data_IF_864619428523
#
_entry.id   IF_864619428523
#
_cell.length_a   1.000
_cell.length_b   1.000
_cell.length_c   1.000
_cell.angle_alpha   90.00
_cell.angle_beta   90.00
_cell.angle_gamma   90.00
#
_symmetry.space_group_name_H-M   'P 1'
#
loop_
_entity.id
_entity.type
_entity.pdbx_description
1 polymer ?
#
# COMPACT_ATOMS: atom_id res chain seq x y z
N UNK A 1 14.73 15.47 -102.24
CA UNK A 1 13.68 15.56 -101.24
C UNK A 1 12.70 15.22 -100.01
N UNK A 2 13.16 14.77 -98.96
CA UNK A 2 12.90 14.41 -97.88
C UNK A 2 11.19 13.73 -97.94
N UNK A 3 10.95 12.42 -97.70
CA UNK A 3 11.28 12.23 -95.70
C UNK A 3 10.22 11.30 -95.98
N UNK A 4 11.36 10.00 -94.86
CA UNK A 4 10.83 8.90 -93.94
C UNK A 4 10.21 8.10 -94.47
N UNK A 5 10.99 6.56 -93.91
CA UNK A 5 10.93 5.31 -93.46
C UNK A 5 9.68 4.97 -92.59
N UNK A 6 8.97 4.07 -92.51
CA UNK A 6 8.99 2.99 -91.38
C UNK A 6 7.70 2.42 -91.77
N UNK A 7 7.78 0.98 -91.81
CA UNK A 7 6.74 0.29 -90.91
C UNK A 7 7.12 -1.00 -90.58
N UNK A 8 8.09 -1.20 -89.20
CA UNK A 8 8.55 -2.54 -88.87
C UNK A 8 8.97 -2.82 -87.59
N UNK A 9 8.91 -1.58 -86.18
CA UNK A 9 9.62 -1.94 -85.13
C UNK A 9 7.93 -1.55 -83.87
N UNK A 10 7.27 -2.34 -83.95
CA UNK A 10 6.09 -2.38 -83.05
C UNK A 10 6.00 -3.65 -82.16
N UNK A 11 6.78 -4.79 -81.81
CA UNK A 11 6.88 -5.74 -81.50
C UNK A 11 7.77 -6.19 -80.88
N UNK A 12 9.17 -5.33 -80.38
CA UNK A 12 9.69 -5.82 -79.44
C UNK A 12 10.13 -4.66 -78.54
N UNK A 13 9.19 -4.04 -78.12
CA UNK A 13 9.03 -2.77 -77.15
C UNK A 13 8.18 -3.22 -76.02
N UNK A 14 7.48 -4.16 -76.45
CA UNK A 14 6.54 -4.70 -75.34
C UNK A 14 6.77 -5.59 -74.20
N UNK A 15 7.66 -6.34 -74.18
CA UNK A 15 8.45 -7.47 -73.46
C UNK A 15 9.53 -6.53 -72.37
N UNK A 16 9.89 -5.65 -72.84
CA UNK A 16 10.84 -5.16 -71.79
C UNK A 16 10.19 -4.26 -70.48
N UNK A 17 8.81 -3.88 -71.19
CA UNK A 17 8.07 -3.57 -69.98
C UNK A 17 7.41 -4.29 -68.28
N UNK A 18 7.13 -5.27 -69.05
CA UNK A 18 6.69 -6.25 -68.28
C UNK A 18 7.73 -7.22 -67.40
N UNK A 19 8.87 -7.55 -68.40
CA UNK A 19 10.04 -8.40 -67.76
C UNK A 19 10.16 -7.36 -66.34
N UNK A 20 10.60 -5.92 -66.12
CA UNK A 20 11.14 -4.76 -65.13
C UNK A 20 10.09 -4.87 -64.06
N UNK A 21 8.70 -5.42 -64.47
CA UNK A 21 7.56 -5.21 -63.59
C UNK A 21 7.68 -6.80 -62.65
N UNK A 22 8.33 -7.43 -62.89
CA UNK A 22 8.67 -9.04 -61.97
C UNK A 22 10.09 -8.68 -61.22
N UNK A 23 10.80 -7.89 -62.38
CA UNK A 23 12.17 -8.19 -61.49
C UNK A 23 12.20 -6.97 -60.29
N UNK A 24 11.72 -6.25 -60.48
CA UNK A 24 11.67 -5.19 -58.71
C UNK A 24 11.02 -6.86 -57.55
N UNK A 25 11.34 -7.53 -57.66
CA UNK A 25 11.55 -8.62 -56.62
C UNK A 25 11.14 -7.93 -55.46
N UNK A 26 9.76 -8.14 -54.75
CA UNK A 26 9.59 -8.06 -53.44
C UNK A 26 10.27 -8.28 -52.32
N UNK A 27 11.80 -7.70 -52.13
CA UNK A 27 12.57 -8.49 -51.31
C UNK A 27 11.54 -8.55 -50.21
N UNK A 28 11.07 -9.19 -49.63
CA UNK A 28 10.62 -9.58 -48.95
C UNK A 28 11.73 -9.61 -47.89
N UNK A 29 11.74 -8.33 -46.60
CA UNK A 29 12.53 -7.94 -45.61
C UNK A 29 12.21 -9.19 -44.93
N UNK A 30 13.03 -10.56 -44.47
CA UNK A 30 12.84 -11.55 -43.84
C UNK A 30 13.85 -11.05 -42.19
N UNK A 31 12.47 -11.04 -41.39
CA UNK A 31 12.85 -10.93 -40.06
C UNK A 31 13.52 -11.70 -39.21
N UNK A 32 14.69 -11.84 -38.58
CA UNK A 32 16.09 -13.00 -38.15
C UNK A 32 15.20 -12.77 -36.68
N UNK A 33 15.10 -14.25 -35.98
CA UNK A 33 14.91 -13.90 -34.71
C UNK A 33 16.08 -14.36 -33.56
N UNK A 34 15.95 -13.35 -32.51
CA UNK A 34 17.19 -13.13 -31.60
C UNK A 34 18.04 -14.33 -31.67
N UNK A 35 19.50 -14.29 -30.65
CA UNK A 35 19.66 -15.43 -30.77
C UNK A 35 20.31 -15.49 -29.78
N UNK A 36 21.19 -16.52 -28.89
CA UNK A 36 21.80 -16.85 -27.66
C UNK A 36 20.22 -16.42 -26.22
N UNK A 37 19.38 -16.68 -26.38
CA UNK A 37 18.54 -15.98 -25.68
C UNK A 37 18.74 -17.18 -24.08
N UNK A 38 18.65 -16.26 -22.75
CA UNK A 38 18.90 -16.94 -21.78
C UNK A 38 18.34 -16.33 -20.69
N UNK A 39 18.08 -16.85 -19.85
CA UNK A 39 17.06 -16.54 -18.61
C UNK A 39 17.83 -17.15 -17.24
N UNK A 40 18.30 -16.18 -16.20
CA UNK A 40 19.65 -16.11 -15.45
C UNK A 40 18.16 -15.54 -13.89
N UNK A 41 18.26 -16.24 -12.96
CA UNK A 41 18.17 -15.81 -11.52
C UNK A 41 18.87 -14.74 -11.26
N UNK A 42 18.87 -13.32 -10.73
CA UNK A 42 19.54 -12.36 -10.13
C UNK A 42 19.14 -12.11 -8.63
N UNK A 43 18.60 -12.44 -8.47
CA UNK A 43 17.48 -12.41 -6.98
C UNK A 43 16.41 -13.12 -6.82
N UNK A 44 15.68 -12.87 -5.21
CA UNK A 44 14.78 -13.35 -5.35
C UNK A 44 13.31 -12.67 -5.57
N UNK A 45 12.71 -14.05 -6.78
CA UNK A 45 11.78 -13.45 -7.62
C UNK A 45 11.55 -12.53 -8.38
N UNK A 46 13.51 -12.20 -9.24
CA UNK A 46 13.99 -12.13 -10.13
C UNK A 46 14.51 -12.72 -11.24
N UNK A 47 14.35 -12.19 -12.61
CA UNK A 47 14.98 -12.83 -13.73
C UNK A 47 15.44 -11.60 -14.75
N UNK A 48 16.57 -12.08 -14.84
CA UNK A 48 17.88 -11.44 -16.10
C UNK A 48 16.82 -11.82 -17.65
N UNK A 49 16.35 -11.77 -17.88
CA UNK A 49 16.13 -12.27 -19.79
C UNK A 49 17.36 -11.67 -20.09
N UNK A 50 18.38 -12.09 -21.11
CA UNK A 50 19.15 -11.92 -21.94
C UNK A 50 18.88 -12.46 -23.22
N UNK A 51 19.49 -11.93 -24.85
CA UNK A 51 19.54 -12.29 -26.07
C UNK A 51 20.50 -11.33 -26.79
N UNK A 52 21.26 -11.80 -27.87
CA UNK A 52 21.78 -10.91 -29.02
C UNK A 52 21.01 -10.56 -30.21
N UNK A 53 21.29 -9.48 -30.55
CA UNK A 53 20.86 -9.64 -32.08
C UNK A 53 21.27 -10.55 -33.13
N UNK A 54 20.21 -10.89 -34.11
CA UNK A 54 20.50 -11.64 -35.19
C UNK A 54 21.79 -11.43 -35.68
N UNK A 55 23.08 -12.21 -35.97
CA UNK A 55 24.26 -11.38 -36.72
C UNK A 55 23.77 -11.10 -38.00
N UNK A 56 23.16 -12.67 -38.52
CA UNK A 56 22.77 -12.46 -40.25
C UNK A 56 21.59 -11.38 -40.32
N UNK A 57 20.94 -10.73 -39.55
CA UNK A 57 20.37 -9.50 -40.01
C UNK A 57 21.04 -8.55 -40.86
N UNK A 58 20.48 -8.34 -41.63
CA UNK A 58 21.14 -6.97 -42.69
C UNK A 58 20.76 -5.84 -41.86
N UNK A 59 21.71 -4.72 -41.30
CA UNK A 59 22.74 -3.85 -40.53
C UNK A 59 21.61 -2.49 -41.68
N UNK A 60 20.18 -2.79 -41.63
CA UNK A 60 19.89 -1.26 -41.68
C UNK A 60 19.65 -0.55 -40.76
N UNK A 61 19.63 0.40 -40.99
CA UNK A 61 19.08 2.35 -40.10
C UNK A 61 18.18 1.98 -39.66
N UNK A 62 17.21 0.79 -39.36
CA UNK A 62 16.21 0.59 -38.83
C UNK A 62 15.88 0.69 -36.95
N UNK A 63 15.23 1.00 -36.72
CA UNK A 63 15.21 0.80 -35.29
C UNK A 63 14.22 -0.44 -35.19
N UNK A 64 15.29 -1.51 -34.91
CA UNK A 64 14.49 -2.82 -34.11
C UNK A 64 14.01 -2.80 -32.90
N UNK A 65 12.87 -3.75 -32.72
CA UNK A 65 12.57 -4.01 -31.42
C UNK A 65 12.30 -5.39 -30.83
N UNK A 66 12.19 -5.56 -29.64
CA UNK A 66 12.29 -6.77 -29.13
C UNK A 66 10.44 -7.07 -28.34
N UNK A 67 10.01 -8.31 -29.11
CA UNK A 67 8.72 -8.42 -28.19
C UNK A 67 8.84 -9.68 -27.83
N UNK A 68 8.71 -9.28 -25.82
CA UNK A 68 8.86 -10.16 -25.08
C UNK A 68 7.23 -10.70 -24.59
N UNK A 69 7.27 -12.48 -24.80
CA UNK A 69 6.30 -12.72 -23.82
C UNK A 69 6.61 -13.90 -23.09
N UNK A 70 5.81 -13.32 -21.70
CA UNK A 70 6.14 -14.07 -20.65
C UNK A 70 4.68 -15.46 -20.42
N UNK A 71 5.13 -17.07 -20.47
CA UNK A 71 3.91 -17.60 -20.33
C UNK A 71 3.59 -17.95 -18.58
N UNK A 72 4.67 -18.22 -18.55
CA UNK A 72 4.78 -18.97 -16.62
C UNK A 72 5.94 -18.05 -15.95
N UNK A 73 5.12 -17.82 -14.70
CA UNK A 73 3.93 -18.00 -13.73
C UNK A 73 2.57 -17.47 -14.30
N UNK A 74 2.65 -16.60 -14.59
CA UNK A 74 1.72 -15.82 -15.24
C UNK A 74 1.92 -15.25 -16.73
N UNK A 75 0.74 -15.45 -17.55
CA UNK A 75 1.12 -14.88 -19.30
C UNK A 75 1.11 -13.28 -18.78
N UNK A 76 2.14 -12.39 -19.78
CA UNK A 76 2.35 -11.16 -19.61
C UNK A 76 3.18 -10.78 -21.06
N UNK A 77 2.67 -10.01 -21.51
CA UNK A 77 3.88 -9.76 -23.20
C UNK A 77 4.11 -7.81 -23.01
N UNK A 78 5.23 -7.31 -24.07
CA UNK A 78 5.78 -6.07 -23.74
C UNK A 78 6.64 -5.90 -24.71
N UNK A 79 6.80 -4.73 -25.49
CA UNK A 79 8.04 -4.67 -26.44
C UNK A 79 9.00 -3.32 -25.55
N UNK A 80 10.35 -4.13 -26.09
CA UNK A 80 11.80 -3.64 -25.82
C UNK A 80 12.27 -2.99 -26.71
N UNK A 81 13.07 -2.02 -26.52
CA UNK A 81 14.40 -1.58 -27.99
C UNK A 81 15.54 -2.20 -27.20
N UNK A 82 15.74 -2.71 -25.79
CA UNK A 82 16.95 -3.35 -25.46
C UNK A 82 17.32 -4.49 -25.55
N UNK A 83 18.01 -5.23 -25.51
CA UNK A 83 18.67 -6.91 -25.70
C UNK A 83 18.53 -7.69 -24.18
N UNK A 84 18.17 -6.97 -23.34
CA UNK A 84 18.15 -7.22 -21.82
C UNK A 84 16.77 -7.00 -21.09
N UNK A 85 16.12 -7.69 -20.20
CA UNK A 85 15.04 -7.20 -19.50
C UNK A 85 15.07 -8.26 -18.58
N UNK A 86 14.83 -6.95 -17.18
CA UNK A 86 14.38 -7.89 -15.74
C UNK A 86 13.39 -8.34 -15.79
N UNK A 87 12.81 -9.36 -15.05
CA UNK A 87 11.26 -9.53 -14.73
C UNK A 87 11.34 -10.01 -13.40
N UNK A 88 10.19 -9.65 -12.83
CA UNK A 88 9.70 -10.03 -11.27
C UNK A 88 8.94 -10.91 -11.25
N UNK A 89 8.83 -12.14 -10.87
CA UNK A 89 7.69 -12.93 -11.12
C UNK A 89 8.23 -14.59 -9.65
N UNK A 90 7.12 -14.98 -9.03
CA UNK A 90 7.35 -16.45 -8.19
C UNK A 90 8.13 -16.62 -8.79
N UNK A 91 9.22 -17.72 -8.92
CA UNK A 91 9.85 -18.53 -9.62
C UNK A 91 9.92 -20.42 -8.74
N UNK A 92 9.56 -20.28 -7.82
CA UNK A 92 9.56 -21.57 -7.21
C UNK A 92 8.93 -22.55 -8.07
N UNK A 93 7.80 -22.57 -8.83
CA UNK A 93 7.45 -22.98 -9.90
C UNK A 93 7.67 -23.33 -11.24
N UNK A 94 8.86 -22.80 -11.44
CA UNK A 94 9.48 -22.37 -12.95
C UNK A 94 9.42 -20.95 -13.67
N UNK A 95 10.07 -20.96 -14.87
CA UNK A 95 9.85 -19.48 -15.45
C UNK A 95 9.80 -19.68 -16.91
N UNK A 96 8.99 -19.41 -17.61
CA UNK A 96 9.00 -19.58 -19.35
C UNK A 96 8.65 -18.28 -20.14
N UNK A 97 9.76 -18.17 -20.75
CA UNK A 97 9.57 -17.09 -22.07
C UNK A 97 9.93 -17.18 -23.13
N UNK A 98 9.28 -16.38 -24.01
CA UNK A 98 9.84 -15.94 -25.25
C UNK A 98 9.86 -14.78 -25.66
N UNK A 99 10.90 -14.75 -27.44
CA UNK A 99 11.28 -13.17 -28.00
C UNK A 99 11.09 -13.34 -29.16
N UNK A 100 10.69 -12.29 -29.94
CA UNK A 100 11.01 -12.58 -31.07
C UNK A 100 11.56 -11.09 -31.46
N UNK A 101 12.11 -10.54 -32.86
CA UNK A 101 12.42 -9.54 -33.50
C UNK A 101 10.83 -8.95 -34.06
N UNK A 102 10.94 -7.85 -33.64
CA UNK A 102 9.43 -7.24 -34.23
C UNK A 102 10.40 -5.80 -34.99
N UNK A 103 9.34 -5.41 -36.16
CA UNK A 103 9.67 -4.05 -37.37
C UNK A 103 8.42 -4.00 -37.02
N UNK A 104 8.11 -2.38 -36.84
CA UNK A 104 7.16 -1.80 -36.84
C UNK A 104 7.61 -0.32 -37.41
N UNK A 105 6.90 -0.16 -38.91
CA UNK A 105 6.95 0.95 -39.54
C UNK A 105 5.33 1.05 -39.87
N UNK A 106 5.10 2.27 -40.37
CA UNK A 106 3.49 3.18 -40.26
C UNK A 106 2.57 2.14 -41.52
N UNK A 107 3.18 1.25 -42.24
CA UNK A 107 2.05 0.48 -43.18
C UNK A 107 2.07 -1.01 -42.18
N UNK A 108 3.54 -1.37 -41.94
CA UNK A 108 3.67 -2.95 -42.02
C UNK A 108 4.36 -2.97 -40.67
N UNK A 109 3.67 -4.73 -39.83
CA UNK A 109 4.24 -4.88 -39.34
C UNK A 109 5.27 -6.42 -39.61
N UNK A 110 6.20 -6.57 -39.30
CA UNK A 110 7.21 -7.60 -39.51
C UNK A 110 7.78 -8.37 -38.22
N UNK A 111 7.57 -9.69 -37.97
CA UNK A 111 7.94 -9.86 -37.03
C UNK A 111 8.70 -12.06 -37.31
N UNK A 112 9.69 -11.84 -36.45
CA UNK A 112 10.47 -13.03 -36.84
C UNK A 112 9.80 -14.00 -36.25
N UNK A 113 9.92 -15.43 -36.19
CA UNK A 113 10.12 -16.99 -35.48
C UNK A 113 9.95 -16.32 -33.56
N UNK A 114 9.52 -17.05 -32.86
CA UNK A 114 10.05 -17.11 -31.76
C UNK A 114 10.78 -17.76 -31.27
N UNK A 115 11.71 -17.65 -30.40
CA UNK A 115 13.01 -18.32 -29.62
C UNK A 115 12.74 -18.20 -27.99
N UNK A 116 12.49 -19.19 -27.55
CA UNK A 116 11.81 -19.57 -26.46
C UNK A 116 12.81 -19.66 -25.63
N UNK A 117 12.95 -19.86 -23.85
CA UNK A 117 13.55 -20.58 -22.83
C UNK A 117 12.66 -20.66 -21.64
N UNK A 118 13.43 -21.52 -20.97
CA UNK A 118 12.40 -21.85 -19.69
C UNK A 118 13.73 -22.25 -18.39
N UNK A 119 13.24 -21.86 -17.60
CA UNK A 119 13.76 -22.87 -16.17
C UNK A 119 12.61 -22.96 -15.27
N UNK A 120 13.18 -24.25 -14.96
CA UNK A 120 12.98 -25.42 -14.78
C UNK A 120 12.53 -25.25 -13.26
N UNK A 121 11.14 -25.74 -12.61
CA UNK A 121 10.62 -25.42 -11.14
C UNK A 121 11.73 -26.17 -10.07
N UNK A 122 11.64 -25.75 -8.80
CA UNK A 122 12.49 -25.65 -7.84
C UNK A 122 12.52 -27.14 -7.28
N UNK A 123 13.74 -27.86 -7.13
CA UNK A 123 13.70 -28.95 -6.44
C UNK A 123 12.69 -29.31 -5.32
N UNK A 124 12.02 -30.32 -4.93
CA UNK A 124 11.84 -30.57 -4.19
C UNK A 124 9.76 -31.35 -4.05
N UNK A 125 10.28 -32.19 -2.83
CA UNK A 125 9.19 -33.28 -3.52
C UNK A 125 7.91 -32.73 -3.02
N UNK A 126 6.47 -33.60 -3.49
CA UNK A 126 5.04 -32.11 -3.70
C UNK A 126 5.07 -32.42 -1.96
N UNK A 127 4.18 -31.31 -1.58
CA UNK A 127 3.65 -31.43 0.08
C UNK A 127 4.74 -31.38 0.78
N UNK A 128 6.26 -30.67 0.47
CA UNK A 128 7.26 -29.89 1.59
C UNK A 128 7.18 -28.40 1.53
N UNK A 129 6.09 -28.30 0.27
CA UNK A 129 6.37 -26.67 0.23
C UNK A 129 5.77 -26.02 1.70
N UNK A 130 5.81 -25.18 2.36
CA UNK A 130 5.60 -24.33 3.17
C UNK A 130 4.15 -23.99 2.40
N UNK A 131 2.71 -24.20 3.25
CA UNK A 131 1.81 -23.35 3.17
C UNK A 131 0.95 -22.22 3.61
N UNK A 132 -0.05 -21.60 3.36
CA UNK A 132 -0.58 -20.55 3.78
C UNK A 132 0.28 -19.33 4.12
N UNK A 133 1.19 -18.92 3.49
CA UNK A 133 2.22 -17.54 3.86
C UNK A 133 1.04 -16.28 3.56
N UNK A 134 1.22 -15.98 5.32
CA UNK A 134 1.12 -14.65 5.11
C UNK A 134 1.58 -13.60 6.07
N UNK A 135 1.75 -12.43 5.26
CA UNK A 135 2.50 -11.38 5.27
C UNK A 135 1.79 -10.32 6.29
N UNK A 136 2.42 -9.31 7.42
CA UNK A 136 1.67 -8.24 7.28
C UNK A 136 3.00 -6.79 7.65
N UNK A 137 3.01 -5.64 7.84
CA UNK A 137 3.89 -5.04 7.96
C UNK A 137 2.82 -3.80 8.55
N UNK A 138 4.03 -3.22 9.16
CA UNK A 138 3.38 -2.47 10.58
C UNK A 138 4.62 -1.20 10.83
N UNK A 139 3.98 -0.05 10.62
CA UNK A 139 4.87 1.29 10.97
C UNK A 139 5.25 1.73 11.92
N UNK A 140 6.39 2.24 12.68
CA UNK A 140 6.65 2.17 13.66
C UNK A 140 7.69 3.39 13.60
N UNK A 141 7.65 4.34 14.89
CA UNK A 141 8.32 5.66 15.18
C UNK A 141 9.63 5.35 15.30
N UNK A 142 10.62 5.83 14.77
CA UNK A 142 11.87 5.54 15.01
C UNK A 142 12.70 6.28 15.85
N UNK A 143 13.32 6.20 16.93
CA UNK A 143 13.63 6.83 17.82
C UNK A 143 14.94 7.04 17.40
N UNK A 144 15.28 6.99 16.39
CA UNK A 144 17.20 6.75 16.29
C UNK A 144 17.88 8.03 15.11
N UNK A 145 16.86 8.43 14.70
CA UNK A 145 17.33 9.90 13.48
C UNK A 145 16.06 10.71 13.06
N UNK A 146 16.36 12.09 13.11
CA UNK A 146 14.91 13.19 12.67
C UNK A 146 14.95 12.49 11.17
N UNK A 147 15.69 12.21 10.63
CA UNK A 147 15.85 12.10 8.68
C UNK A 147 14.94 10.99 8.38
N UNK A 148 14.80 9.73 9.02
CA UNK A 148 13.80 8.70 9.22
C UNK A 148 12.89 8.76 10.18
N UNK A 149 11.60 9.54 10.22
CA UNK A 149 10.94 9.34 11.70
C UNK A 149 10.41 7.85 11.65
N UNK A 150 10.39 7.20 10.42
CA UNK A 150 9.42 6.28 10.42
C UNK A 150 9.99 4.55 10.38
N UNK A 151 10.02 3.62 10.62
CA UNK A 151 11.04 2.66 10.55
C UNK A 151 9.36 1.13 9.93
N UNK A 152 9.75 0.80 9.43
CA UNK A 152 8.34 -0.60 8.73
C UNK A 152 9.06 -1.67 9.39
N UNK A 153 8.39 -2.45 9.93
CA UNK A 153 8.31 -3.95 10.48
C UNK A 153 7.80 -5.00 9.69
N UNK A 154 7.78 -5.84 9.52
CA UNK A 154 7.37 -7.43 8.86
C UNK A 154 7.71 -8.30 9.46
N UNK A 155 6.33 -8.98 9.70
CA UNK A 155 5.66 -9.90 10.52
C UNK A 155 4.88 -11.21 9.02
N UNK A 156 5.64 -12.44 9.34
CA UNK A 156 5.35 -13.36 8.63
C UNK A 156 5.00 -14.50 8.95
N UNK A 157 3.91 -15.34 8.80
CA UNK A 157 3.16 -17.23 9.27
C UNK A 157 3.31 -17.77 8.06
N UNK A 158 3.41 -19.04 8.48
CA UNK A 158 2.91 -20.12 7.09
C UNK A 158 2.83 -21.32 8.57
N UNK A 159 2.30 -22.30 7.51
CA UNK A 159 2.06 -23.80 7.86
C UNK A 159 3.27 -24.72 7.18
N UNK A 160 3.78 -25.55 8.49
CA UNK A 160 4.39 -26.45 7.70
C UNK A 160 3.48 -27.51 6.04
N UNK A 161 4.39 -28.11 5.31
CA UNK A 161 4.29 -28.62 4.55
C UNK A 161 3.85 -30.31 5.15
N UNK A 162 2.54 -30.37 4.13
CA UNK A 162 1.81 -31.51 4.99
C UNK A 162 2.71 -32.97 4.70
N UNK A 163 3.90 -32.99 3.91
CA UNK A 163 4.23 -34.25 3.56
C UNK A 163 5.89 -33.82 4.16
N UNK A 164 5.79 -32.91 4.62
CA UNK A 164 6.87 -32.13 5.17
C UNK A 164 7.93 -33.08 6.25
N UNK A 165 9.04 -33.81 6.86
CA UNK A 165 9.79 -34.33 7.82
C UNK A 165 9.80 -33.69 8.80
N UNK A 166 9.26 -34.42 9.68
CA UNK A 166 9.34 -34.16 11.32
C UNK A 166 10.83 -33.45 11.60
N UNK A 167 11.92 -33.54 10.44
CA UNK A 167 13.31 -32.71 10.74
C UNK A 167 13.57 -31.34 10.10
N UNK A 168 12.07 -30.99 9.43
CA UNK A 168 12.28 -29.82 8.32
C UNK A 168 12.79 -28.86 8.77
N UNK A 169 13.25 -27.64 8.64
CA UNK A 169 13.65 -26.26 9.06
C UNK A 169 13.33 -25.62 8.00
N UNK A 170 12.59 -24.77 8.36
CA UNK A 170 12.43 -23.55 6.82
C UNK A 170 12.90 -21.65 7.72
N UNK A 171 14.10 -21.71 6.52
CA UNK A 171 14.13 -20.37 7.04
C UNK A 171 13.77 -19.47 5.37
N UNK A 172 13.28 -17.96 6.25
CA UNK A 172 12.47 -16.82 5.38
C UNK A 172 13.59 -15.85 5.00
N UNK A 173 13.69 -15.07 4.14
CA UNK A 173 14.24 -14.07 3.27
C UNK A 173 12.85 -13.22 2.69
N UNK A 174 13.55 -12.38 2.56
CA UNK A 174 12.44 -10.86 2.06
C UNK A 174 13.52 -10.01 1.21
N UNK A 175 13.14 -9.37 0.02
CA UNK A 175 13.79 -8.53 -1.08
C UNK A 175 12.84 -7.55 -0.75
N UNK A 176 13.38 -6.38 -0.96
CA UNK A 176 12.11 -4.94 -1.32
C UNK A 176 12.83 -4.91 -3.01
N UNK A 177 11.40 -4.83 -4.18
CA UNK A 177 11.55 -4.98 -5.32
C UNK A 177 11.06 -3.60 -5.91
N UNK A 178 11.72 -3.10 -6.82
CA UNK A 178 11.52 -1.72 -7.77
C UNK A 178 11.22 -2.14 -8.54
N UNK A 179 9.37 -1.92 -8.83
CA UNK A 179 8.67 -1.77 -9.98
C UNK A 179 9.39 -1.08 -11.02
N UNK A 180 9.99 -0.14 -10.61
CA UNK A 180 10.36 1.00 -11.72
C UNK A 180 10.78 0.93 -13.05
N UNK A 181 11.40 -0.68 -13.48
CA UNK A 181 11.68 -0.90 -14.55
C UNK A 181 11.01 -1.11 -15.58
N UNK A 182 9.14 -0.66 -15.48
CA UNK A 182 8.57 -0.75 -16.85
C UNK A 182 7.10 -0.32 -16.52
N UNK A 183 7.37 0.95 -16.27
CA UNK A 183 5.53 1.95 -15.72
C UNK A 183 5.92 3.39 -17.24
N UNK A 184 5.33 2.86 -18.11
CA UNK A 184 4.73 4.44 -18.83
C UNK A 184 3.84 4.98 -18.20
N UNK A 185 4.37 5.66 -17.12
CA UNK A 185 3.01 6.08 -16.63
C UNK A 185 2.53 7.60 -17.27
N UNK A 186 1.66 8.14 -17.59
CA UNK A 186 1.08 9.34 -18.25
C UNK A 186 1.12 10.50 -17.36
N UNK A 187 1.83 10.84 -16.37
CA UNK A 187 1.84 11.81 -15.91
C UNK A 187 3.19 12.37 -15.16
N UNK A 188 3.26 13.65 -16.33
CA UNK A 188 4.85 14.28 -16.16
C UNK A 188 4.56 15.59 -14.52
N UNK A 189 5.39 14.61 -13.90
CA UNK A 189 6.18 15.12 -12.79
C UNK A 189 7.29 16.42 -13.30
N UNK A 190 7.19 17.24 -12.62
CA UNK A 190 7.87 18.63 -13.07
C UNK A 190 9.27 17.93 -12.93
N UNK A 191 10.08 18.29 -13.73
CA UNK A 191 11.85 17.70 -14.27
C UNK A 191 12.81 18.59 -13.29
N UNK A 192 12.42 19.55 -11.92
CA UNK A 192 13.31 20.30 -11.35
C UNK A 192 13.69 20.11 -9.87
N UNK A 193 13.86 18.57 -9.79
CA UNK A 193 14.24 18.11 -8.21
C UNK A 193 14.68 16.63 -8.51
N UNK A 194 15.35 16.06 -9.54
CA UNK A 194 16.34 15.30 -9.50
C UNK A 194 17.36 15.71 -8.94
N UNK A 195 18.03 16.07 -8.11
CA UNK A 195 19.27 15.39 -7.71
C UNK A 195 19.42 14.09 -7.85
N UNK A 196 20.23 13.85 -8.71
CA UNK A 196 21.10 12.39 -8.83
C UNK A 196 21.95 12.31 -7.75
N UNK A 197 21.08 11.88 -6.78
CA UNK A 197 22.34 10.85 -5.41
C UNK A 197 22.46 9.12 -6.63
N UNK A 198 23.36 8.94 -6.88
CA UNK A 198 23.82 7.94 -7.48
C UNK A 198 24.05 7.27 -6.28
N UNK A 199 22.51 6.92 -5.70
CA UNK A 199 22.59 5.63 -4.70
C UNK A 199 22.33 4.16 -5.13
N UNK A 200 24.06 3.70 -5.15
CA UNK A 200 23.80 2.52 -5.67
C UNK A 200 22.76 1.77 -4.47
N UNK A 201 21.30 1.19 -5.05
CA UNK A 201 20.82 0.18 -4.32
C UNK A 201 21.17 -0.75 -4.62
N UNK A 202 22.03 -1.42 -3.70
CA UNK A 202 22.49 -2.93 -3.18
C UNK A 202 21.14 -3.10 -3.22
N UNK A 203 21.27 -4.42 -3.99
CA UNK A 203 19.64 -5.92 -3.82
C UNK A 203 19.94 -6.05 -2.12
N UNK A 204 19.34 -5.16 -1.18
CA UNK A 204 19.02 -5.36 0.43
C UNK A 204 18.68 -7.18 0.36
N UNK A 205 18.74 -8.14 0.11
CA UNK A 205 18.20 -9.50 0.61
C UNK A 205 18.42 -9.67 1.97
N UNK A 206 17.55 -10.30 3.15
CA UNK A 206 18.05 -9.79 4.32
C UNK A 206 17.30 -11.36 4.81
N UNK A 207 17.78 -12.00 5.60
CA UNK A 207 17.16 -13.03 6.61
C UNK A 207 17.13 -13.18 7.86
N UNK A 208 15.76 -13.68 7.82
CA UNK A 208 15.18 -13.74 9.38
C UNK A 208 15.87 -14.36 10.60
N UNK A 209 16.30 -13.03 11.38
CA UNK A 209 16.85 -13.90 12.74
C UNK A 209 15.91 -14.17 13.86
N UNK A 210 14.44 -13.51 14.05
CA UNK A 210 13.44 -14.04 15.57
C UNK A 210 12.78 -14.70 14.89
N UNK A 211 12.31 -16.20 14.97
CA UNK A 211 11.42 -17.43 14.62
C UNK A 211 10.87 -17.28 15.76
N UNK A 212 9.27 -17.48 15.40
CA UNK A 212 9.06 -18.86 16.33
C UNK A 212 8.35 -19.42 16.10
N UNK A 213 8.68 -20.85 16.84
CA UNK A 213 8.37 -22.05 16.41
C UNK A 213 7.46 -22.99 16.89
N UNK A 214 7.22 -24.26 16.14
CA UNK A 214 6.37 -24.82 16.54
C UNK A 214 7.05 -26.10 17.74
N UNK A 215 5.78 -26.75 18.32
CA UNK A 215 6.18 -28.03 19.06
C UNK A 215 7.10 -28.85 18.55
N UNK A 216 7.53 -29.13 17.36
CA UNK A 216 9.05 -29.75 16.93
C UNK A 216 9.79 -28.68 16.57
N UNK A 217 9.87 -27.75 17.07
CA UNK A 217 10.74 -26.64 16.58
C UNK A 217 11.43 -26.18 16.05
N UNK A 218 9.75 -26.30 14.53
CA UNK A 218 10.41 -25.77 13.22
C UNK A 218 9.95 -24.14 13.13
N UNK A 219 10.69 -23.73 12.37
CA UNK A 219 10.08 -22.45 12.41
C UNK A 219 8.97 -22.58 11.17
N UNK A 220 7.99 -21.21 11.95
CA UNK A 220 6.57 -20.94 11.59
C UNK A 220 6.49 -19.50 11.28
N UNK A 221 6.85 -18.71 12.04
CA UNK A 221 6.44 -17.47 11.89
C UNK A 221 8.17 -16.96 12.00
N UNK A 222 8.27 -15.31 11.37
CA UNK A 222 9.19 -14.66 11.25
C UNK A 222 8.65 -13.58 11.87
N UNK A 223 9.89 -12.62 12.62
CA UNK A 223 9.58 -11.03 12.85
C UNK A 223 11.01 -10.03 12.37
N UNK A 224 10.52 -9.57 11.48
CA UNK A 224 11.51 -8.47 11.95
C UNK A 224 11.43 -7.12 11.97
N UNK A 225 12.07 -6.46 13.41
CA UNK A 225 11.64 -5.29 14.38
C UNK A 225 11.87 -4.06 13.26
N UNK A 226 12.81 -4.51 12.08
CA UNK A 226 13.70 -2.87 11.65
C UNK A 226 13.60 -3.93 9.97
N UNK A 227 13.07 -3.65 9.03
CA UNK A 227 13.36 -3.10 7.89
C UNK A 227 13.71 -2.43 6.77
N UNK A 228 14.60 -2.30 5.56
CA UNK A 228 14.83 -1.71 4.64
C UNK A 228 13.80 -1.10 3.80
N UNK A 229 12.05 -1.96 3.92
CA UNK A 229 10.91 -1.48 3.46
C UNK A 229 10.51 0.14 3.53
N UNK A 230 10.74 0.50 2.12
CA UNK A 230 9.99 2.19 2.67
C UNK A 230 8.52 2.46 2.61
N UNK A 231 8.52 3.06 3.92
CA UNK A 231 6.47 3.41 4.24
C UNK A 231 6.04 3.31 3.16
N UNK A 232 6.38 4.32 2.25
CA UNK A 232 5.91 5.54 1.25
C UNK A 232 6.05 4.77 0.20
N UNK A 233 6.45 3.65 -0.36
CA UNK A 233 7.05 2.77 -1.70
C UNK A 233 5.99 1.84 -1.80
N UNK A 234 5.97 2.13 -3.35
CA UNK A 234 4.70 1.44 -4.38
C UNK A 234 5.66 -0.29 -4.90
N UNK A 235 6.95 -0.59 -4.06
CA UNK A 235 8.38 -1.35 -4.38
C UNK A 235 7.34 -2.81 -3.78
N UNK A 236 7.48 -3.74 -4.71
CA UNK A 236 6.67 -4.94 -3.94
C UNK A 236 7.50 -5.48 -2.98
N UNK A 237 7.18 -6.55 -2.32
CA UNK A 237 7.87 -7.17 -1.28
C UNK A 237 8.03 -9.00 -1.95
N UNK A 238 9.21 -8.87 -2.39
CA UNK A 238 9.36 -10.31 -2.73
C UNK A 238 9.52 -11.17 -1.27
N UNK A 239 8.98 -12.23 -0.58
CA UNK A 239 9.26 -13.01 0.66
C UNK A 239 9.22 -14.57 -0.23
N UNK A 240 10.70 -15.22 0.36
CA UNK A 240 10.98 -16.43 -0.28
C UNK A 240 11.35 -16.89 0.84
N UNK A 241 11.02 -18.73 1.16
CA UNK A 241 11.10 -19.59 2.15
C UNK A 241 11.41 -20.90 1.68
N UNK A 242 12.83 -20.90 1.91
CA UNK A 242 13.56 -22.42 1.85
C UNK A 242 13.32 -23.86 2.97
N UNK A 243 13.58 -24.98 2.62
CA UNK A 243 13.78 -25.69 3.89
C UNK A 243 14.91 -26.40 3.69
N UNK A 244 14.93 -27.29 4.71
CA UNK A 244 16.58 -28.19 5.16
C UNK A 244 15.64 -29.39 5.70
N UNK A 245 16.02 -31.02 5.51
CA UNK A 245 15.73 -32.06 6.07
C UNK A 245 16.52 -32.92 5.45
N UNK A 246 16.98 -33.92 6.53
CA UNK A 246 18.09 -34.80 6.01
C UNK A 246 17.42 -35.77 4.92
N UNK A 247 16.09 -36.04 4.94
CA UNK A 247 15.38 -37.06 4.81
C UNK A 247 14.95 -36.69 3.12
N UNK A 248 14.50 -35.39 3.03
CA UNK A 248 13.94 -35.11 1.39
C UNK A 248 14.18 -33.45 1.61
N UNK A 249 14.75 -33.68 -0.05
CA UNK A 249 14.74 -31.82 -0.91
C UNK A 249 13.33 -31.46 -0.28
N UNK A 250 13.02 -29.71 0.41
CA UNK A 250 12.41 -29.24 0.37
C UNK A 250 11.87 -28.53 -0.81
N UNK A 251 10.90 -28.21 -0.91
CA UNK A 251 10.01 -27.61 -1.99
C UNK A 251 10.40 -26.09 -2.12
N UNK A 252 11.16 -25.25 -1.96
CA UNK A 252 11.04 -23.99 -1.45
C UNK A 252 9.13 -23.52 -2.58
N UNK A 253 9.29 -22.01 -1.46
CA UNK A 253 7.98 -21.44 -1.95
C UNK A 253 8.25 -19.99 -2.21
N UNK A 254 7.78 -19.37 -2.48
CA UNK A 254 8.38 -17.83 -2.72
C UNK A 254 6.65 -16.98 -3.34
N UNK A 255 6.58 -15.93 -3.39
CA UNK A 255 5.40 -14.84 -3.26
C UNK A 255 5.95 -13.74 -3.21
N UNK A 256 5.09 -12.79 -4.58
CA UNK A 256 4.96 -11.35 -4.29
C UNK A 256 3.74 -11.22 -3.44
N UNK A 257 4.15 -9.61 -2.99
CA UNK A 257 3.27 -9.05 -2.01
C UNK A 257 3.78 -7.76 -2.94
N UNK A 258 2.04 -6.92 -2.50
CA UNK A 258 2.00 -5.36 -2.57
C UNK A 258 1.97 -4.75 -1.35
N UNK A 259 2.69 -3.98 -1.39
CA UNK A 259 2.30 -3.29 0.17
C UNK A 259 1.11 -2.77 0.71
N UNK A 260 0.25 -2.21 -0.23
CA UNK A 260 -1.09 -1.77 0.49
C UNK A 260 -1.69 -2.96 0.67
N UNK A 261 -1.29 -4.05 0.49
CA UNK A 261 -2.41 -5.12 0.40
C UNK A 261 -1.39 -6.09 2.00
N UNK A 262 -0.74 -5.89 2.13
CA UNK A 262 -0.16 -6.43 3.47
C UNK A 262 0.28 -5.17 4.72
N UNK A 263 -0.30 -4.00 4.36
CA UNK A 263 0.15 -3.15 5.31
C UNK A 263 -1.01 -2.75 6.75
N UNK A 264 -0.89 -2.79 7.66
CA UNK A 264 -1.63 -2.95 8.69
C UNK A 264 -1.17 -1.65 9.37
N UNK A 265 -2.51 -0.95 8.98
CA UNK A 265 -2.38 0.60 9.41
C UNK A 265 -2.86 0.77 10.95
N UNK A 266 -1.77 1.83 11.25
CA UNK A 266 -2.04 1.40 12.53
C UNK A 266 -3.63 2.28 12.97
N UNK A 267 -4.30 1.80 14.33
CA UNK A 267 -5.15 2.73 14.72
C UNK A 267 -5.09 4.40 15.01
N UNK A 268 -5.44 5.26 14.84
CA UNK A 268 -5.24 6.95 15.24
C UNK A 268 -5.16 6.91 16.70
N UNK A 269 -4.00 8.16 16.84
CA UNK A 269 -4.14 8.12 18.18
C UNK A 269 -4.78 9.40 18.83
N UNK A 270 -4.73 9.37 20.66
CA UNK A 270 -5.44 10.33 21.34
C UNK A 270 -6.58 10.88 20.55
N UNK A 271 -7.43 9.59 20.93
CA UNK A 271 -8.89 10.23 20.56
C UNK A 271 -9.44 10.69 22.01
N UNK A 272 -9.79 11.64 21.69
CA UNK A 272 -10.69 12.80 23.21
C UNK A 272 -12.11 13.19 22.66
N UNK A 273 -12.81 13.09 23.75
CA UNK A 273 -14.04 13.16 23.38
C UNK A 273 -14.72 14.32 24.63
N UNK A 274 -15.03 15.43 23.98
CA UNK A 274 -15.69 15.99 25.40
C UNK A 274 -17.28 16.43 24.82
N UNK A 275 -18.12 16.57 25.92
CA UNK A 275 -19.42 17.08 25.87
C UNK A 275 -19.58 18.23 26.63
N UNK A 276 -20.57 18.81 25.47
CA UNK A 276 -21.05 20.17 26.02
C UNK A 276 -22.44 19.66 25.41
N UNK A 277 -23.44 20.49 26.95
CA UNK A 277 -24.88 20.18 26.69
C UNK A 277 -25.35 18.50 26.41
N UNK A 278 -25.42 18.96 24.80
CA UNK A 278 -25.95 17.53 24.49
C UNK A 278 -25.55 17.02 22.85
N UNK A 279 -24.21 17.78 23.09
CA UNK A 279 -22.69 17.55 21.78
C UNK A 279 -22.26 16.46 22.20
N UNK A 280 -21.76 15.74 21.65
CA UNK A 280 -20.29 14.91 21.48
C UNK A 280 -19.19 15.51 20.63
N UNK A 281 -18.23 16.16 21.26
CA UNK A 281 -16.83 16.65 20.44
C UNK A 281 -16.19 15.68 20.43
N UNK A 282 -15.93 14.82 18.87
CA UNK A 282 -14.88 14.09 18.91
C UNK A 282 -13.67 14.42 18.20
N UNK A 283 -12.53 14.05 18.50
CA UNK A 283 -11.38 14.14 17.73
C UNK A 283 -9.96 13.57 18.13
N UNK A 284 -9.36 13.56 17.17
CA UNK A 284 -8.15 12.39 17.42
C UNK A 284 -7.32 12.84 16.33
N UNK A 285 -5.90 12.30 16.74
CA UNK A 285 -4.55 12.33 15.76
C UNK A 285 -4.81 11.39 14.81
N UNK A 286 -4.13 12.00 13.61
CA UNK A 286 -3.61 10.92 12.28
C UNK A 286 -2.70 9.74 12.77
N UNK A 287 -2.79 8.42 12.18
CA UNK A 287 -2.08 7.21 12.72
C UNK A 287 -0.59 7.34 13.03
N UNK A 288 0.04 6.48 13.35
CA UNK A 288 1.65 6.31 13.17
C UNK A 288 2.23 5.66 12.10
N UNK A 289 2.37 6.54 10.80
CA UNK A 289 2.62 6.56 9.39
C UNK A 289 3.50 7.59 9.01
N UNK A 290 3.88 6.94 7.78
CA UNK A 290 4.82 8.14 6.90
C UNK A 290 3.95 8.95 6.24
N UNK A 291 2.75 8.59 6.01
CA UNK A 291 1.64 9.11 4.88
C UNK A 291 1.39 10.70 5.78
N UNK A 292 0.83 11.81 4.96
CA UNK A 292 0.23 12.80 5.48
C UNK A 292 -1.00 12.60 6.28
N UNK A 293 -1.96 14.08 6.91
CA UNK A 293 -2.69 14.06 7.24
C UNK A 293 -3.87 13.60 6.53
N UNK A 294 -4.00 13.90 5.06
CA UNK A 294 -4.93 14.21 4.00
C UNK A 294 -5.28 12.62 2.90
N UNK A 295 -4.19 11.48 3.68
CA UNK A 295 -4.01 10.32 3.10
C UNK A 295 -4.61 9.12 3.55
N UNK A 296 -5.72 9.88 5.08
CA UNK A 296 -6.14 8.93 5.64
C UNK A 296 -7.84 9.03 5.32
N UNK A 297 -8.74 7.87 5.59
CA UNK A 297 -10.13 8.62 6.04
C UNK A 297 -10.04 7.42 7.18
N UNK A 298 -11.29 7.21 7.35
CA UNK A 298 -11.22 7.04 9.35
C UNK A 298 -13.13 6.37 9.16
N UNK A 299 -13.22 5.44 9.93
CA UNK A 299 -14.69 5.04 10.35
C UNK A 299 -14.32 5.48 11.89
N UNK A 300 -15.70 5.92 12.46
CA UNK A 300 -15.84 6.46 13.85
C UNK A 300 -17.00 5.43 14.23
N UNK A 301 -17.04 5.09 15.15
CA UNK A 301 -17.86 3.97 15.99
C UNK A 301 -18.45 4.57 17.36
N UNK A 302 -19.38 5.15 17.47
CA UNK A 302 -19.89 5.62 18.83
C UNK A 302 -21.49 4.38 18.82
N UNK A 303 -21.04 3.79 20.57
CA UNK A 303 -22.02 2.89 20.81
C UNK A 303 -23.00 3.25 22.54
N UNK A 304 -23.76 3.11 22.36
CA UNK A 304 -24.59 3.81 23.79
C UNK A 304 -24.73 2.32 24.17
N UNK A 305 -24.22 2.00 25.53
CA UNK A 305 -24.47 0.55 26.28
C UNK A 305 -25.48 0.57 26.93
N UNK A 306 -26.65 1.72 27.13
CA UNK A 306 -27.77 1.52 27.91
C UNK A 306 -28.66 0.97 26.97
N UNK A 307 -29.26 1.37 25.54
CA UNK A 307 -30.04 1.15 24.90
C UNK A 307 -29.32 0.04 23.96
N UNK A 308 -28.07 -0.12 23.52
CA UNK A 308 -27.33 -0.69 22.42
C UNK A 308 -27.53 -0.20 20.98
N UNK A 309 -27.79 1.24 21.28
CA UNK A 309 -27.42 1.60 19.73
C UNK A 309 -26.04 1.49 19.30
N UNK A 310 -25.28 2.03 18.19
CA UNK A 310 -24.40 2.48 17.65
C UNK A 310 -24.54 3.01 16.25
N UNK A 311 -23.58 4.29 16.45
CA UNK A 311 -23.94 4.51 15.08
C UNK A 311 -22.27 4.73 14.42
N UNK A 312 -22.01 4.21 12.89
CA UNK A 312 -21.03 4.30 12.61
C UNK A 312 -21.17 5.17 11.39
N UNK A 313 -19.80 6.32 11.07
CA UNK A 313 -19.53 7.15 10.43
C UNK A 313 -18.38 6.95 9.34
N UNK A 314 -18.53 7.24 8.39
CA UNK A 314 -17.33 7.34 7.40
C UNK A 314 -16.97 9.23 7.13
N UNK A 315 -15.13 8.83 7.16
CA UNK A 315 -14.97 10.47 7.71
C UNK A 315 -13.54 10.87 6.66
N UNK A 316 -13.46 11.68 6.16
CA UNK A 316 -12.07 12.22 5.74
C UNK A 316 -11.49 13.15 6.77
N UNK A 317 -12.07 14.01 7.95
CA UNK A 317 -11.21 14.69 8.81
C UNK A 317 -11.32 14.23 9.95
N UNK A 318 -10.67 14.77 10.80
CA UNK A 318 -9.90 14.18 11.99
C UNK A 318 -10.96 14.79 13.51
N UNK A 319 -12.26 15.35 12.79
CA UNK A 319 -12.92 15.82 13.72
C UNK A 319 -14.72 15.58 13.39
N UNK A 320 -15.19 15.46 14.55
CA UNK A 320 -16.43 14.72 14.42
C UNK A 320 -17.54 15.54 15.92
N UNK A 321 -18.71 15.95 15.26
CA UNK A 321 -19.86 16.60 16.38
C UNK A 321 -20.94 15.47 16.14
N UNK A 322 -21.51 14.82 17.09
CA UNK A 322 -22.37 14.04 17.24
C UNK A 322 -23.68 14.80 18.33
N UNK A 323 -24.80 14.38 17.99
CA UNK A 323 -25.66 15.05 19.01
C UNK A 323 -26.46 13.64 19.72
N UNK A 324 -26.33 13.84 20.89
CA UNK A 324 -26.71 12.63 22.38
C UNK A 324 -27.82 13.05 23.11
N UNK A 325 -28.98 12.36 22.76
CA UNK A 325 -30.01 12.50 23.25
C UNK A 325 -30.43 12.01 24.66
N UNK A 326 -29.59 11.13 24.66
CA UNK A 326 -29.83 10.19 26.13
C UNK A 326 -28.92 10.73 27.24
N UNK A 327 -29.41 10.33 28.45
CA UNK A 327 -28.20 9.94 29.74
C UNK A 327 -27.22 8.79 29.30
N UNK A 328 -26.74 8.25 28.84
CA UNK A 328 -25.47 7.48 28.83
C UNK A 328 -24.80 6.98 29.11
N UNK A 329 -24.11 5.70 29.14
CA UNK A 329 -22.66 5.58 29.05
C UNK A 329 -22.35 5.81 26.98
N UNK A 330 -21.86 6.27 26.60
CA UNK A 330 -20.97 5.80 25.00
C UNK A 330 -19.62 5.36 25.08
N UNK A 331 -19.33 4.29 24.41
CA UNK A 331 -18.01 3.67 24.30
C UNK A 331 -17.64 4.34 22.65
N UNK A 332 -16.70 4.87 22.24
CA UNK A 332 -16.31 5.52 21.10
C UNK A 332 -14.78 4.76 20.47
N UNK A 333 -14.97 4.59 19.06
CA UNK A 333 -14.01 3.99 18.47
C UNK A 333 -13.37 4.56 17.45
N UNK A 334 -12.54 4.49 17.11
CA UNK A 334 -12.19 5.12 15.43
C UNK A 334 -10.82 3.97 14.88
N UNK A 335 -11.19 3.86 13.66
CA UNK A 335 -10.34 2.95 12.53
C UNK A 335 -10.11 3.56 11.56
N UNK A 336 -8.74 3.49 11.12
CA UNK A 336 -7.90 4.53 9.97
C UNK A 336 -7.86 3.65 8.89
N UNK A 337 -8.02 3.88 7.22
CA UNK A 337 -7.83 3.49 5.87
C UNK A 337 -6.76 4.42 5.71
N UNK A 338 -5.31 3.93 4.89
CA UNK A 338 -5.28 4.65 3.56
C UNK A 338 -6.54 4.83 2.62
N UNK A 339 -6.59 6.23 1.98
CA UNK A 339 -7.38 6.92 0.91
C UNK A 339 -6.40 6.56 -0.12
N UNK A 340 -7.54 5.76 -1.15
CA UNK A 340 -6.85 5.22 -2.84
C UNK A 340 -6.51 6.73 -3.24
N UNK A 341 -7.08 7.93 -2.99
CA UNK A 341 -6.14 9.36 -3.37
C UNK A 341 -4.61 9.11 -3.29
N UNK A 342 -3.93 8.88 -2.39
CA UNK A 342 -2.54 8.42 -1.74
C UNK A 342 -1.72 7.17 -2.32
N UNK A 343 -2.60 6.56 -2.33
CA UNK A 343 -2.34 4.53 -2.43
C UNK A 343 -3.32 3.71 -2.90
N UNK A 344 -3.24 2.82 -3.85
CA UNK A 344 -4.23 2.07 -3.74
C UNK A 344 -4.70 1.08 -2.84
N UNK A 345 -6.18 0.84 -2.68
CA UNK A 345 -6.91 0.88 -1.45
C UNK A 345 -6.21 -0.58 -0.68
N UNK A 346 -6.48 -0.30 0.76
CA UNK A 346 -5.56 -0.98 1.23
C UNK A 346 -7.15 -1.63 2.25
N UNK A 347 -6.55 -2.21 3.31
CA UNK A 347 -7.60 -2.95 4.31
C UNK A 347 -7.46 -1.91 5.55
N UNK A 348 -8.67 -1.78 6.03
CA UNK A 348 -9.23 -1.44 7.57
C UNK A 348 -8.11 -1.49 8.60
N UNK A 349 -7.38 -0.41 9.33
CA UNK A 349 -6.41 -1.19 10.67
C UNK A 349 -7.49 -1.80 11.41
N UNK A 350 -6.88 -1.78 12.68
CA UNK A 350 -7.41 -1.90 13.77
C UNK A 350 -8.51 -0.97 14.55
N UNK A 351 -9.71 -1.22 15.16
CA UNK A 351 -10.04 -0.36 16.04
C UNK A 351 -9.17 0.19 16.82
N UNK A 352 -9.57 1.31 17.21
CA UNK A 352 -8.68 2.00 18.91
C UNK A 352 -9.47 1.80 20.08
N UNK A 353 -8.48 1.48 20.93
CA UNK A 353 -8.88 1.15 22.31
C UNK A 353 -10.04 2.11 22.62
N UNK A 354 -10.92 1.12 23.52
CA UNK A 354 -12.50 2.08 23.48
C UNK A 354 -12.32 3.43 24.34
N UNK A 355 -13.31 4.34 24.28
CA UNK A 355 -13.61 5.21 25.02
C UNK A 355 -14.54 5.68 25.85
N UNK A 356 -14.65 5.45 27.21
CA UNK A 356 -15.64 5.44 27.92
C UNK A 356 -16.29 6.67 28.12
N UNK A 357 -17.61 7.54 28.01
CA UNK A 357 -18.26 9.07 28.28
C UNK A 357 -19.21 8.57 28.94
N UNK A 358 -19.55 9.19 30.24
CA UNK A 358 -20.54 9.02 31.21
C UNK A 358 -21.39 10.38 30.97
N UNK A 359 -22.91 10.78 30.82
CA UNK A 359 -23.15 11.87 31.05
C UNK A 359 -24.02 12.07 31.80
N UNK A 360 -24.06 11.27 33.02
CA UNK A 360 -24.47 11.59 34.10
C UNK A 360 -23.59 11.86 35.35
N UNK A 361 -22.04 11.80 35.08
CA UNK A 361 -21.09 12.66 36.28
C UNK A 361 -21.02 14.25 35.75
N UNK A 362 -20.90 14.57 34.12
CA UNK A 362 -21.03 16.01 33.89
C UNK A 362 -22.11 17.00 34.68
N UNK A 363 -23.50 16.18 34.36
CA UNK A 363 -24.37 17.31 35.43
C UNK A 363 -24.21 17.26 36.78
N UNK A 364 -23.72 15.94 37.47
CA UNK A 364 -23.21 16.08 38.98
C UNK A 364 -22.40 17.23 39.05
N UNK A 365 -21.33 17.80 38.21
CA UNK A 365 -20.03 18.35 38.44
C UNK A 365 -20.39 20.08 38.32
N UNK A 366 -21.22 20.12 37.15
CA UNK A 366 -22.08 21.18 37.04
C UNK A 366 -22.97 21.66 37.83
N UNK A 367 -23.88 21.02 38.15
CA UNK A 367 -24.90 21.66 39.33
C UNK A 367 -23.66 21.67 41.00
N UNK A 368 -22.60 21.10 40.76
CA UNK A 368 -21.67 20.90 42.27
C UNK A 368 -20.78 22.40 42.23
N UNK A 369 -20.53 22.90 40.62
CA UNK A 369 -20.01 23.85 40.58
C UNK A 369 -20.56 25.32 40.80
N UNK A 370 -21.96 24.99 40.05
CA UNK A 370 -23.39 25.81 40.61
C UNK A 370 -23.21 26.69 41.78
N UNK A 371 -23.28 25.50 42.52
CA UNK A 371 -24.18 25.76 44.03
C UNK A 371 -23.03 25.96 45.11
N UNK A 372 -21.60 25.98 44.34
CA UNK A 372 -20.55 26.88 45.05
C UNK A 372 -20.35 28.28 44.84
N UNK A 373 -21.10 28.56 43.77
CA UNK A 373 -21.14 29.88 43.23
C UNK A 373 -22.65 30.51 43.73
N UNK A 374 -23.42 29.86 44.01
CA UNK A 374 -24.37 30.44 44.80
C UNK A 374 -24.68 30.21 46.15
N UNK A 375 -23.83 29.59 46.62
CA UNK A 375 -23.84 29.34 48.10
C UNK A 375 -22.84 29.86 48.94
N UNK A 376 -23.22 31.38 48.83
CA UNK A 376 -22.47 32.73 49.56
C UNK A 376 -23.92 32.78 51.20
N UNK A 377 -23.33 32.15 51.57
CA UNK A 377 -24.35 31.48 53.19
C UNK A 377 -23.89 33.08 54.28
N UNK A 378 -23.33 33.22 54.22
CA UNK A 378 -22.73 34.81 54.79
C UNK A 378 -23.74 36.07 54.34
N UNK A 379 -24.07 36.67 53.05
CA UNK A 379 -24.83 37.78 52.10
C UNK A 379 -26.19 37.45 52.53
N UNK A 380 -26.44 36.02 52.67
CA UNK A 380 -28.18 35.49 52.68
C UNK A 380 -28.32 35.95 54.10
N UNK A 381 -27.67 35.41 55.48
CA UNK A 381 -27.28 35.84 56.51
C UNK A 381 -26.98 37.22 56.95
N UNK A 382 -26.57 37.97 56.31
CA UNK A 382 -26.41 39.43 56.95
C UNK A 382 -27.53 40.47 56.10
N UNK A 383 -28.33 39.95 55.02
CA UNK A 383 -29.65 40.41 54.77
C UNK A 383 -30.67 40.06 55.40
N UNK A 384 -30.39 38.61 56.19
CA UNK A 384 -32.06 38.58 56.93
C UNK A 384 -31.68 39.48 58.55
N UNK A 385 -30.41 39.21 58.81
CA UNK A 385 -29.98 40.10 60.50
C UNK A 385 -30.54 41.60 59.72
N UNK A 386 -30.42 42.54 58.52
CA UNK A 386 -30.47 43.59 58.54
C UNK A 386 -31.78 44.03 58.39
N UNK A 387 -33.13 43.21 57.88
CA UNK A 387 -34.30 43.39 57.83
C UNK A 387 -35.19 43.01 59.02
N UNK A 388 -34.27 42.49 60.20
CA UNK A 388 -34.88 42.18 61.78
C UNK A 388 -34.78 43.37 62.10
N UNK A 389 -33.41 43.80 61.88
CA UNK A 389 -33.27 45.34 62.49
C UNK A 389 -33.91 46.51 62.18
N UNK A 390 -34.83 46.72 61.11
CA UNK A 390 -35.32 47.44 60.11
C UNK A 390 -36.55 47.35 60.72
N UNK A 391 -37.30 46.27 61.21
CA UNK A 391 -39.01 45.93 61.40
C UNK A 391 -38.96 46.06 62.99
N UNK A 392 -37.95 45.87 64.11
CA UNK A 392 -38.03 46.08 65.21
C UNK A 392 -37.62 47.99 65.28
N UNK A 393 -37.66 48.32 64.34
CA UNK A 393 -37.39 49.96 64.32
C UNK A 393 -38.59 50.76 64.09
N UNK A 394 -39.10 50.17 63.09
CA UNK A 394 -40.71 50.50 62.32
C UNK A 394 -41.79 49.86 63.85
N UNK A 395 -41.53 49.24 64.55
CA UNK A 395 -42.19 48.58 65.50
C UNK A 395 -42.11 49.62 66.60
N UNK A 396 -40.65 49.92 67.16
CA UNK A 396 -40.63 50.82 68.59
C UNK A 396 -41.18 52.12 67.83
N UNK A 397 -40.99 52.87 66.61
CA UNK A 397 -41.66 54.37 66.01
C UNK A 397 -43.63 54.19 66.44
N UNK A 398 -44.15 52.77 66.08
CA UNK A 398 -45.17 52.74 65.86
C UNK A 398 -45.68 52.87 67.59
N UNK A 399 -44.93 52.40 68.37
CA UNK A 399 -45.09 52.76 69.79
C UNK A 399 -44.61 53.80 70.70
N UNK A 400 -44.11 54.14 70.02
CA UNK A 400 -43.51 55.87 70.45
C UNK A 400 -44.83 56.89 69.35
N UNK A 401 -45.22 57.07 68.34
CA UNK A 401 -46.78 57.06 67.84
C UNK A 401 -47.83 57.18 68.50
N UNK A 402 -47.77 56.03 68.91
CA UNK A 402 -49.03 56.05 70.07
C UNK A 402 -49.25 56.13 71.17
N UNK A 403 -47.91 56.59 72.08
CA UNK A 403 -47.77 57.39 73.45
C UNK A 403 -47.58 58.67 73.14
N UNK A 404 -47.83 59.23 72.06
CA UNK A 404 -47.93 60.62 71.96
C UNK A 404 -49.13 61.17 71.76
N UNK A 405 -50.10 60.48 71.18
CA UNK A 405 -51.42 60.59 70.77
C UNK A 405 -52.18 60.01 72.13
N UNK A 406 -51.81 59.64 73.50
CA UNK A 406 -52.41 59.65 75.04
C UNK A 406 -51.70 60.90 75.38
N UNK A 407 -51.03 61.96 75.46
CA UNK A 407 -50.85 62.54 76.67
C UNK A 407 -51.84 63.91 75.75
#
# INVERSE_FOLDING_TARGET
DLTIMLPTVLILVGSWATLQADLLSDKKVLLLPPVNFTIKVTGIAQVLLHWDPNPDQEQSNVELRYHVKIHAPQEDDYNTRKTESKYVAPLHNGFAASVRSILRRSHFFLASSWVSAELKASPGSSGTSVMNLTCATNTVMSSHTHAKPYQVSLRCTWLVGKDAPEDTQYFLYYRSVSIFTHANYPFPLPLSKLMVSQFRFGVWTEECQEYSRDTLNRNTACWFPRTFINSKAFEQLAVHINGSSKHAAIKPFDQLFTPHSIDQVNPPRNVTVEIEETSLYIQWEKPVSAFPVHCFNYELKIHNTKNGYFQMEKLATNKFISKIDDVSTYSIQVRAVVSSFCRASGSWGEWSQPIYVERLLLIQSLMSRDWSLTSDKNAIKQTWEEEEEEQEKEKKKEEEEEEEEEE
#
